data_IF_842527904642
#
_entry.id   IF_842527904642
#
_cell.length_a   1.000
_cell.length_b   1.000
_cell.length_c   1.000
_cell.angle_alpha   90.00
_cell.angle_beta   90.00
_cell.angle_gamma   90.00
#
_symmetry.space_group_name_H-M   'P 1'
#
loop_
_entity.id
_entity.type
_entity.pdbx_description
1 polymer ?
#
# COMPACT_ATOMS: atom_id res chain seq x y z
N UNK A 1 10.78 -21.61 -7.27
CA UNK A 1 11.61 -20.49 -7.23
C UNK A 1 10.97 -18.88 -7.20
N UNK A 2 11.80 -18.26 -6.57
CA UNK A 2 11.14 -17.05 -6.16
C UNK A 2 11.08 -16.11 -7.31
N UNK A 3 9.69 -15.92 -7.45
CA UNK A 3 9.36 -15.31 -9.12
C UNK A 3 9.61 -13.59 -8.93
N UNK A 4 11.39 -13.29 -9.60
CA UNK A 4 11.30 -11.43 -9.76
C UNK A 4 10.12 -10.52 -9.62
N UNK A 5 10.47 -9.91 -9.50
CA UNK A 5 9.38 -8.73 -9.61
C UNK A 5 9.50 -8.51 -11.04
N UNK A 6 8.46 -8.14 -11.48
CA UNK A 6 8.04 -8.03 -13.08
C UNK A 6 8.56 -6.48 -13.04
N UNK A 7 8.77 -6.25 -14.55
CA UNK A 7 9.21 -4.62 -14.71
C UNK A 7 8.28 -3.50 -13.86
N UNK A 8 7.08 -3.83 -13.99
CA UNK A 8 6.21 -2.51 -13.79
C UNK A 8 6.34 -2.86 -12.07
N UNK A 9 5.94 -3.79 -11.53
CA UNK A 9 6.27 -3.73 -10.15
C UNK A 9 7.34 -3.15 -9.43
N UNK A 10 8.68 -3.63 -9.87
CA UNK A 10 9.97 -3.16 -9.43
C UNK A 10 9.97 -1.52 -9.63
N UNK A 11 9.27 -0.64 -10.73
CA UNK A 11 9.00 0.88 -10.81
C UNK A 11 8.31 1.11 -10.21
N UNK A 12 7.51 0.56 -9.66
CA UNK A 12 6.02 0.83 -8.78
C UNK A 12 7.02 0.58 -7.20
N UNK A 13 7.57 -0.33 -6.46
CA UNK A 13 8.13 -0.20 -5.85
C UNK A 13 9.36 0.70 -5.38
N UNK A 14 9.80 0.75 -6.48
CA UNK A 14 10.52 2.29 -6.75
C UNK A 14 10.06 3.92 -6.42
N UNK A 15 8.90 3.77 -7.36
CA UNK A 15 7.88 5.17 -6.83
C UNK A 15 7.88 5.13 -5.46
N UNK A 16 7.13 4.28 -4.76
CA UNK A 16 6.65 4.46 -3.25
C UNK A 16 8.27 4.42 -2.22
N UNK A 17 9.02 4.03 -2.46
CA UNK A 17 10.30 4.41 -1.42
C UNK A 17 10.72 5.63 -1.78
N UNK A 18 10.34 6.53 -2.62
CA UNK A 18 10.57 8.23 -2.34
C UNK A 18 9.02 8.60 -1.71
N UNK A 19 8.54 7.96 -1.55
CA UNK A 19 6.84 8.36 -1.30
C UNK A 19 6.99 9.02 0.75
N UNK A 20 6.06 9.64 1.16
CA UNK A 20 6.35 9.47 2.13
C UNK A 20 5.54 8.30 2.87
N UNK A 21 5.62 7.87 3.91
CA UNK A 21 4.88 6.73 4.70
C UNK A 21 3.83 7.11 4.47
N UNK A 22 2.67 6.56 3.62
CA UNK A 22 1.29 6.64 3.20
C UNK A 22 0.99 5.64 2.10
N UNK A 23 -0.45 5.36 2.00
CA UNK A 23 -0.89 3.78 1.05
C UNK A 23 -0.64 4.89 -0.14
N UNK A 24 -0.08 4.32 -1.39
CA UNK A 24 0.18 5.10 -2.42
C UNK A 24 -0.91 6.01 -3.75
N UNK A 25 -1.55 6.27 -3.00
CA UNK A 25 -3.07 6.78 -3.65
C UNK A 25 -3.40 7.12 -4.61
N UNK A 26 -2.27 8.64 -4.87
CA UNK A 26 -1.93 8.88 -6.39
C UNK A 26 -1.43 8.01 -6.94
N UNK A 27 -0.40 7.01 -7.43
CA UNK A 27 0.15 6.42 -8.47
C UNK A 27 -1.66 5.48 -8.67
N UNK A 28 -2.59 5.45 -7.57
CA UNK A 28 -3.57 4.18 -7.83
C UNK A 28 -4.45 4.88 -8.62
N UNK A 29 -4.64 6.31 -8.54
CA UNK A 29 -5.47 7.37 -9.43
C UNK A 29 -5.12 8.01 -10.14
N UNK A 30 -4.10 7.81 -10.82
CA UNK A 30 -3.04 7.74 -11.64
C UNK A 30 -3.62 6.78 -13.17
N UNK A 31 -3.25 6.29 -12.36
CA UNK A 31 -3.47 4.56 -13.05
C UNK A 31 -4.98 4.06 -13.58
N UNK A 32 -6.16 5.11 -12.72
CA UNK A 32 -7.28 4.76 -12.96
C UNK A 32 -7.65 6.18 -13.90
N UNK A 33 -7.07 7.44 -14.24
CA UNK A 33 -7.15 7.90 -15.13
C UNK A 33 -6.77 7.64 -16.20
N UNK A 34 -5.21 7.05 -16.59
CA UNK A 34 -5.12 6.63 -17.74
C UNK A 34 -6.04 5.49 -17.85
N UNK A 35 -6.65 4.61 -17.60
CA UNK A 35 -7.30 3.58 -17.77
C UNK A 35 -8.60 4.32 -18.34
N UNK A 36 -9.09 5.02 -18.03
CA UNK A 36 -10.22 6.23 -18.01
C UNK A 36 -10.37 7.20 -19.46
N UNK A 37 -8.66 7.76 -19.93
CA UNK A 37 -8.49 8.80 -20.93
C UNK A 37 -7.67 8.04 -21.74
N UNK A 38 -6.62 7.10 -21.79
CA UNK A 38 -5.63 6.76 -22.61
C UNK A 38 -5.20 5.24 -23.01
N UNK A 39 -6.47 4.40 -23.06
CA UNK A 39 -6.52 2.91 -23.07
C UNK A 39 -5.16 2.25 -23.69
N UNK A 40 -4.02 3.35 -24.20
CA UNK A 40 -2.75 2.63 -25.59
C UNK A 40 -1.78 3.03 -24.67
N UNK A 41 -2.00 3.73 -23.40
CA UNK A 41 -0.82 3.73 -22.28
C UNK A 41 0.51 2.60 -22.30
N UNK A 42 1.22 3.00 -22.41
CA UNK A 42 2.38 1.67 -22.75
C UNK A 42 2.34 1.24 -20.94
N UNK A 43 2.46 2.01 -19.99
CA UNK A 43 1.55 1.42 -18.47
C UNK A 43 0.64 0.77 -18.91
N UNK A 44 -0.27 0.83 -19.22
CA UNK A 44 -1.13 -0.24 -19.26
C UNK A 44 -1.22 -1.77 -19.87
N UNK A 45 -0.52 -1.74 -20.74
CA UNK A 45 0.55 -3.07 -21.65
C UNK A 45 0.42 -4.12 -20.86
N UNK A 46 1.15 -3.71 -19.62
CA UNK A 46 1.45 -5.33 -18.42
C UNK A 46 -0.02 -5.58 -17.84
N UNK A 47 -0.43 -6.84 -18.09
CA UNK A 47 -1.74 -7.32 -17.69
C UNK A 47 -1.75 -7.24 -16.12
N UNK A 48 0.10 -7.25 -15.49
CA UNK A 48 0.34 -7.12 -14.00
C UNK A 48 0.10 -5.91 -13.41
N UNK A 49 -0.24 -4.66 -14.42
CA UNK A 49 -0.12 -2.96 -13.79
C UNK A 49 -1.12 -3.64 -12.09
N UNK A 50 -0.47 -2.59 -11.82
CA UNK A 50 -0.91 -2.55 -10.01
C UNK A 50 -0.77 -3.31 -9.03
N UNK A 51 0.11 -4.91 -9.73
CA UNK A 51 0.08 -6.13 -8.89
C UNK A 51 1.28 -5.64 -8.63
N UNK A 52 1.86 -6.47 -7.07
CA UNK A 52 3.02 -6.02 -6.86
C UNK A 52 3.15 -8.02 -6.01
N UNK A 53 4.43 -8.40 -6.04
CA UNK A 53 4.42 -9.97 -5.20
C UNK A 53 4.32 -9.45 -4.10
N UNK A 54 4.19 -9.91 -2.92
CA UNK A 54 4.53 -9.04 -1.48
C UNK A 54 5.51 -9.94 -0.79
N UNK A 55 5.27 -11.06 -1.27
CA UNK A 55 6.72 -12.14 -0.60
C UNK A 55 8.36 -11.63 -1.18
N UNK A 56 7.87 -11.43 -2.44
CA UNK A 56 9.61 -10.62 -2.77
C UNK A 56 9.77 -9.03 -2.81
N UNK A 57 9.09 -8.50 -1.86
CA UNK A 57 8.98 -7.07 -2.01
C UNK A 57 10.33 -6.57 -0.71
N UNK A 58 10.39 -5.72 -0.49
CA UNK A 58 10.58 -5.21 0.92
C UNK A 58 10.35 -5.47 2.15
N UNK A 59 10.62 -5.74 3.21
CA UNK A 59 9.94 -5.93 4.51
C UNK A 59 9.01 -5.05 4.88
N UNK A 60 9.26 -3.94 4.21
CA UNK A 60 8.72 -2.33 5.12
C UNK A 60 7.25 -2.53 4.70
N UNK A 61 7.49 -3.34 3.46
CA UNK A 61 5.59 -3.44 3.17
C UNK A 61 4.67 -4.55 3.50
N UNK A 62 5.66 -5.08 4.44
CA UNK A 62 4.87 -6.48 4.95
C UNK A 62 4.51 -5.73 6.85
N UNK A 63 4.84 -4.89 6.96
CA UNK A 63 4.73 -4.27 8.53
C UNK A 63 3.28 -3.91 8.07
N UNK A 64 2.72 -3.66 9.25
CA UNK A 64 1.21 -2.95 9.76
C UNK A 64 1.94 -1.79 10.21
N UNK A 65 0.27 -1.00 9.49
CA UNK A 65 0.02 0.29 9.94
C UNK A 65 -0.81 0.55 10.83
N UNK A 66 -0.75 0.86 12.30
CA UNK A 66 -1.59 1.17 13.05
C UNK A 66 -1.75 2.59 12.50
N UNK A 67 -3.18 3.49 12.66
CA UNK A 67 -3.83 4.47 13.05
C UNK A 67 -3.62 5.34 14.30
N UNK A 68 -2.74 6.36 13.75
CA UNK A 68 -2.34 6.88 15.28
C UNK A 68 -3.70 7.93 15.73
N UNK A 69 -3.84 7.22 17.07
CA UNK A 69 -4.82 7.92 18.10
C UNK A 69 -4.34 9.01 18.87
N UNK A 70 -4.95 10.11 19.41
CA UNK A 70 -4.24 10.78 19.82
C UNK A 70 -4.85 10.82 21.51
N UNK A 71 -6.21 10.34 21.59
CA UNK A 71 -7.20 10.09 22.43
C UNK A 71 -8.24 9.68 22.50
N UNK A 72 -9.16 9.57 23.40
CA UNK A 72 -10.04 8.46 23.18
C UNK A 72 -11.68 9.20 22.74
N UNK A 73 -11.62 10.53 22.30
CA UNK A 73 -12.37 11.05 21.76
C UNK A 73 -11.96 10.62 19.92
N UNK A 74 -10.90 10.76 19.74
CA UNK A 74 -10.68 10.48 18.22
C UNK A 74 -10.50 9.15 18.27
N UNK A 75 -10.04 8.14 18.98
CA UNK A 75 -10.45 6.36 18.56
C UNK A 75 -11.95 6.48 18.60
N UNK A 76 -13.21 6.89 19.22
CA UNK A 76 -14.21 6.81 19.01
C UNK A 76 -14.84 7.56 17.29
N UNK A 77 -14.17 8.47 17.35
CA UNK A 77 -14.36 8.99 16.31
C UNK A 77 -13.35 8.04 14.50
N UNK A 78 -12.64 7.35 15.16
CA UNK A 78 -12.12 6.33 14.21
C UNK A 78 -12.61 4.93 14.04
N UNK A 79 -13.17 4.44 14.97
CA UNK A 79 -13.64 3.35 15.27
C UNK A 79 -15.26 2.92 15.79
N UNK A 80 -16.25 2.40 15.02
CA UNK A 80 -17.15 2.10 15.68
C UNK A 80 -17.71 1.02 16.05
N UNK A 81 -16.44 0.34 16.33
CA UNK A 81 -16.19 -0.68 17.87
C UNK A 81 -14.71 -1.12 18.28
N UNK A 82 -14.21 -0.15 18.73
CA UNK A 82 -12.85 0.21 19.48
C UNK A 82 -12.62 -1.01 20.17
N UNK A 83 -11.04 -1.73 19.72
CA UNK A 83 -10.47 -3.11 20.12
C UNK A 83 -9.73 -2.12 21.95
N UNK A 84 -9.77 -2.44 22.85
CA UNK A 84 -8.77 -2.46 23.77
C UNK A 84 -6.99 -2.48 23.20
N UNK A 85 -6.46 -1.38 23.69
CA UNK A 85 -5.06 -0.97 22.97
C UNK A 85 -4.03 -2.56 22.97
N UNK A 86 -3.98 -3.18 24.04
CA UNK A 86 -3.14 -4.22 24.27
C UNK A 86 -3.47 -5.59 23.11
N UNK A 87 -4.80 -5.45 22.22
CA UNK A 87 -5.32 -6.50 21.14
C UNK A 87 -5.09 -5.84 19.82
N UNK A 88 -4.78 -4.47 19.56
CA UNK A 88 -4.44 -3.97 18.37
C UNK A 88 -3.06 -4.40 18.01
N UNK A 89 -2.80 -4.31 17.15
CA UNK A 89 -1.48 -4.26 16.20
C UNK A 89 -0.98 -3.12 16.19
N UNK A 90 0.34 -3.24 16.73
CA UNK A 90 1.21 -1.95 16.56
C UNK A 90 2.26 -1.47 15.28
N UNK A 91 2.60 -0.19 15.21
CA UNK A 91 3.13 0.21 14.03
C UNK A 91 4.22 -0.68 14.06
N UNK A 92 4.39 -0.72 12.78
CA UNK A 92 5.71 -1.25 12.13
C UNK A 92 5.54 -3.02 12.67
N UNK A 93 4.49 -3.16 13.22
CA UNK A 93 4.40 -4.68 13.06
C UNK A 93 4.03 -5.91 12.67
N UNK A 94 4.98 -7.29 11.93
CA UNK A 94 4.87 -7.48 11.03
C UNK A 94 3.45 -7.70 10.62
N UNK A 95 3.01 -7.72 9.59
CA UNK A 95 1.45 -8.28 8.97
C UNK A 95 1.69 -9.62 8.90
N UNK A 96 1.77 -10.36 9.61
CA UNK A 96 1.96 -11.94 9.60
C UNK A 96 0.26 -12.54 9.82
#
# INVERSE_FOLDING_TARGET
>A
MPMSQNREASQFLSRIANLPKGPSLDDEAELRKLFATDKGNGRLRDIHVGLVDVFNAPSDIRTTRARVIKDDDDRDAQYIMPLPEFLRRKEGSPAI
#
